data_IF_818946779693
#
_entry.id   IF_818946779693
#
_cell.length_a   1.000
_cell.length_b   1.000
_cell.length_c   1.000
_cell.angle_alpha   90.00
_cell.angle_beta   90.00
_cell.angle_gamma   90.00
#
_symmetry.space_group_name_H-M   'P 1'
#
loop_
_entity.id
_entity.type
_entity.pdbx_description
1 polymer ?
#
# COMPACT_ATOMS: atom_id res chain seq x y z
N UNK A 1 -21.97 -7.21 -8.17
CA UNK A 1 -20.42 -7.13 -8.83
C UNK A 1 -20.43 -9.27 -8.18
N UNK A 2 -19.87 -10.23 -9.50
CA UNK A 2 -19.89 -11.28 -9.14
C UNK A 2 -18.92 -11.48 -7.89
N UNK A 3 -19.08 -12.55 -7.59
CA UNK A 3 -18.63 -12.76 -6.14
C UNK A 3 -16.63 -12.80 -6.06
N UNK A 4 -16.33 -13.07 -7.24
CA UNK A 4 -14.94 -13.11 -7.62
C UNK A 4 -14.55 -11.49 -7.38
N UNK A 5 -15.06 -10.29 -7.60
CA UNK A 5 -14.83 -9.19 -7.17
C UNK A 5 -14.36 -8.65 -5.65
N UNK A 6 -15.78 -9.52 -4.76
CA UNK A 6 -16.00 -9.18 -3.57
C UNK A 6 -14.40 -9.73 -2.56
N UNK A 7 -13.85 -10.70 -3.23
CA UNK A 7 -12.75 -11.94 -2.77
C UNK A 7 -11.73 -10.64 -3.03
N UNK A 8 -11.17 -10.20 -4.49
CA UNK A 8 -10.11 -9.27 -4.62
C UNK A 8 -10.10 -8.51 -3.49
N UNK A 9 -11.25 -7.95 -3.11
CA UNK A 9 -11.69 -6.64 -2.54
C UNK A 9 -10.33 -6.81 -0.75
N UNK A 10 -10.45 -8.49 -0.94
CA UNK A 10 -9.76 -8.74 0.41
C UNK A 10 -7.96 -9.12 -0.02
N UNK A 11 -7.86 -9.63 -1.11
CA UNK A 11 -6.46 -9.24 -1.41
C UNK A 11 -6.37 -7.72 -1.79
N UNK A 12 -6.48 -6.79 -1.77
CA UNK A 12 -6.23 -5.39 -1.77
C UNK A 12 -5.76 -4.92 -0.06
N UNK A 13 -7.17 -5.54 0.58
CA UNK A 13 -6.67 -5.33 1.93
C UNK A 13 -5.42 -5.62 2.79
N UNK A 14 -5.12 -6.98 2.36
CA UNK A 14 -3.72 -7.80 2.92
C UNK A 14 -2.70 -7.04 1.91
N UNK A 15 -2.62 -6.36 0.34
CA UNK A 15 -1.23 -6.13 0.02
C UNK A 15 -1.06 -4.48 -0.08
N UNK A 16 -1.86 -4.02 0.86
CA UNK A 16 -1.82 -2.42 1.41
C UNK A 16 -1.14 -2.50 2.29
N UNK A 17 -1.13 -2.84 3.52
CA UNK A 17 -0.01 -3.43 4.30
C UNK A 17 0.93 -3.93 4.34
N UNK A 18 1.34 -4.99 3.37
CA UNK A 18 2.55 -5.93 3.27
C UNK A 18 3.21 -4.90 2.37
N UNK A 19 2.32 -4.04 0.93
CA UNK A 19 3.71 -3.70 0.68
C UNK A 19 4.13 -1.94 1.39
N UNK A 20 3.58 -1.69 1.98
CA UNK A 20 3.77 -0.33 3.19
C UNK A 20 4.88 -0.95 4.00
N UNK A 21 4.65 -1.75 4.81
CA UNK A 21 5.54 -2.52 5.71
C UNK A 21 7.21 -2.68 4.99
N UNK A 22 6.71 -4.19 3.73
CA UNK A 22 8.33 -4.08 2.82
C UNK A 22 8.81 -2.84 2.37
N UNK A 23 8.07 -1.32 1.90
CA UNK A 23 8.49 -0.48 1.62
C UNK A 23 9.47 0.07 2.70
N UNK A 24 8.66 0.49 3.69
CA UNK A 24 9.46 0.64 5.35
C UNK A 24 10.90 0.64 5.52
N UNK A 25 10.63 -1.54 5.37
CA UNK A 25 11.32 -1.94 5.75
C UNK A 25 12.83 -1.65 4.80
N UNK A 26 12.58 -1.64 3.63
CA UNK A 26 13.57 -1.44 2.57
C UNK A 26 13.88 0.13 2.21
N UNK A 27 13.12 1.05 2.78
CA UNK A 27 13.70 2.41 3.11
C UNK A 27 14.96 2.63 4.50
N UNK A 28 14.73 1.91 5.20
CA UNK A 28 15.02 1.60 6.52
C UNK A 28 16.85 1.05 5.81
N UNK A 29 16.91 -0.29 4.80
CA UNK A 29 17.79 -0.85 5.22
C UNK A 29 18.92 -0.31 3.92
N UNK A 30 18.10 0.44 3.03
CA UNK A 30 19.06 1.25 2.46
C UNK A 30 19.36 2.26 2.65
N UNK A 31 18.86 3.45 3.28
CA UNK A 31 19.10 4.58 4.30
C UNK A 31 20.38 4.08 5.06
N UNK A 32 20.25 2.83 5.96
CA UNK A 32 21.64 2.65 6.69
C UNK A 32 22.76 2.05 6.12
N UNK A 33 22.64 1.41 4.86
CA UNK A 33 23.31 1.14 3.73
C UNK A 33 24.16 2.20 3.36
N UNK A 34 23.51 3.12 2.88
CA UNK A 34 23.71 4.91 2.55
C UNK A 34 23.58 5.59 3.05
N UNK A 35 23.76 6.05 4.37
CA UNK A 35 23.04 7.63 5.19
C UNK A 35 23.58 8.80 4.21
N UNK A 36 23.84 8.30 3.18
CA UNK A 36 23.62 10.33 2.49
C UNK A 36 22.35 10.58 2.10
N UNK A 37 22.47 12.15 2.07
CA UNK A 37 21.38 13.00 2.38
C UNK A 37 20.42 12.77 0.92
N UNK A 38 21.00 12.30 -0.02
CA UNK A 38 19.80 11.80 -1.51
C UNK A 38 19.64 11.11 -1.35
N UNK A 39 19.93 9.74 -0.94
CA UNK A 39 19.57 8.86 -0.32
C UNK A 39 18.04 8.41 0.75
N UNK A 40 18.75 9.34 1.93
CA UNK A 40 17.40 9.57 2.42
C UNK A 40 16.48 10.16 1.73
N UNK A 41 16.57 11.42 1.38
CA UNK A 41 15.57 12.16 0.29
C UNK A 41 14.76 11.37 -0.29
N UNK A 42 15.53 10.76 -1.29
CA UNK A 42 14.80 9.69 -2.27
C UNK A 42 14.13 8.45 -1.66
N UNK A 43 14.13 7.76 -0.38
CA UNK A 43 13.49 6.98 0.41
C UNK A 43 12.17 7.74 1.02
N UNK A 44 12.67 9.19 1.62
CA UNK A 44 11.82 9.57 2.24
C UNK A 44 10.42 10.48 1.78
N UNK A 45 10.79 10.63 0.33
CA UNK A 45 10.00 11.16 -0.77
C UNK A 45 8.88 9.57 -0.99
N UNK A 46 9.52 8.61 -1.78
CA UNK A 46 9.09 7.47 -2.28
C UNK A 46 8.04 7.21 -0.98
N UNK A 47 8.55 7.03 0.38
CA UNK A 47 7.55 6.59 1.29
C UNK A 47 6.60 7.17 1.68
N UNK A 48 6.65 8.62 1.28
CA UNK A 48 5.88 9.57 1.62
C UNK A 48 4.60 9.74 0.88
N UNK A 49 4.77 9.33 -0.48
CA UNK A 49 3.57 9.35 -1.25
C UNK A 49 3.30 7.69 -1.69
N UNK A 50 3.61 6.54 -1.09
CA UNK A 50 3.62 5.39 -1.33
C UNK A 50 2.49 5.20 -0.07
N UNK A 51 2.59 5.47 1.06
CA UNK A 51 2.01 5.22 2.43
C UNK A 51 0.87 6.03 2.10
N UNK A 52 0.11 6.64 1.61
CA UNK A 52 -1.07 7.57 1.34
C UNK A 52 -2.21 6.51 0.23
N UNK A 53 -1.35 6.17 -0.69
CA UNK A 53 -1.95 5.38 -2.05
C UNK A 53 -1.96 3.65 -0.96
N UNK A 54 -1.18 3.09 -0.51
CA UNK A 54 -1.07 1.97 0.25
C UNK A 54 -2.86 1.85 0.88
N UNK A 55 -2.72 2.98 2.01
CA UNK A 55 -3.90 3.07 2.25
C UNK A 55 -4.89 3.53 1.69
N UNK A 56 -5.00 4.20 0.34
CA UNK A 56 -6.09 3.99 -0.05
C UNK A 56 -6.43 2.72 -0.86
N UNK A 57 -5.57 1.79 -1.23
CA UNK A 57 -5.80 0.38 -1.41
C UNK A 57 -6.53 -0.46 -0.36
N UNK A 58 -6.24 -0.27 0.87
CA UNK A 58 -7.32 -0.68 1.70
C UNK A 58 -8.38 -0.11 1.69
N UNK A 59 -8.91 0.88 1.99
CA UNK A 59 -9.97 1.62 1.98
C UNK A 59 -10.74 1.07 0.55
N UNK A 60 -10.41 1.03 -0.23
CA UNK A 60 -10.80 0.42 -1.69
C UNK A 60 -10.84 -0.89 -1.62
N UNK A 61 -10.18 -1.30 -0.88
CA UNK A 61 -10.70 -3.36 -0.63
C UNK A 61 -11.74 -3.65 0.07
N UNK A 62 -11.65 -2.80 1.36
CA UNK A 62 -13.10 -2.72 2.52
C UNK A 62 -13.67 -2.22 1.48
N UNK A 63 -14.25 -1.24 1.16
CA UNK A 63 -15.47 -1.19 0.15
C UNK A 63 -15.80 -2.49 -0.57
N UNK A 64 -14.98 -2.72 -1.29
CA UNK A 64 -15.30 -3.75 -2.51
C UNK A 64 -15.28 -4.98 -1.62
N UNK A 65 -14.85 -5.23 -0.39
CA UNK A 65 -15.63 -6.13 0.21
C UNK A 65 -17.25 -6.23 0.92
N UNK A 66 -17.37 -4.93 1.30
CA UNK A 66 -18.53 -4.88 1.91
C UNK A 66 -19.87 -4.82 0.82
N UNK A 67 -19.19 -4.90 -0.55
CA UNK A 67 -20.21 -4.89 -1.34
C UNK A 67 -20.67 -3.42 -1.89
N UNK A 68 -20.29 -2.52 -1.26
CA UNK A 68 -20.49 -0.65 -2.16
C UNK A 68 -20.85 -1.00 -3.40
N UNK A 69 -19.54 -1.27 -4.17
CA UNK A 69 -19.41 -1.13 -5.43
C UNK A 69 -20.37 -2.37 -6.20
N UNK A 70 -21.45 -2.92 -5.47
CA UNK A 70 -22.33 -3.79 -5.96
C UNK A 70 -23.24 -3.03 -7.14
N UNK A 71 -23.30 -2.08 -6.41
CA UNK A 71 -24.89 -1.43 -7.06
C UNK A 71 -24.50 -0.49 -8.67
N UNK A 72 -23.74 -1.13 -9.23
CA UNK A 72 -23.49 -0.79 -10.86
C UNK A 72 -23.76 -1.68 -12.02
#
# INVERSE_FOLDING_TARGET
MNTIKRYLGIAWILLGPLSAAYLVKTAIVEISAKPETNTIIQWLVITGVFLPIAAGMVLFGYYAFRGEYDNN
#
